data_IF_177437467218
#
_entry.id   IF_177437467218
#
_cell.length_a   1.000
_cell.length_b   1.000
_cell.length_c   1.000
_cell.angle_alpha   90.00
_cell.angle_beta   90.00
_cell.angle_gamma   90.00
#
_symmetry.space_group_name_H-M   'P 1'
#
loop_
_entity.id
_entity.type
_entity.pdbx_description
1 polymer ?
#
# COMPACT_ATOMS: atom_id res chain seq x y z
N UNK A 1 4.04 16.80 7.83
CA UNK A 1 5.54 16.14 7.68
C UNK A 1 6.61 16.88 7.76
N UNK A 2 7.07 18.34 6.83
CA UNK A 2 7.91 18.68 6.70
C UNK A 2 8.18 19.86 8.64
N UNK A 3 7.69 19.81 9.15
CA UNK A 3 7.16 20.71 10.26
C UNK A 3 7.68 19.95 11.10
N UNK A 4 7.77 17.99 11.38
CA UNK A 4 8.14 17.15 11.97
C UNK A 4 9.40 16.81 11.71
N UNK A 5 10.05 17.02 10.68
CA UNK A 5 11.51 16.43 10.11
C UNK A 5 12.29 17.76 11.00
N UNK A 6 11.94 19.21 10.62
CA UNK A 6 12.33 20.30 11.05
C UNK A 6 12.84 20.62 12.76
N UNK A 7 11.12 20.26 12.98
CA UNK A 7 11.53 19.83 14.53
C UNK A 7 12.50 18.75 15.05
N UNK A 8 13.20 17.87 14.41
CA UNK A 8 13.66 16.82 14.75
C UNK A 8 15.38 17.45 14.52
N UNK A 9 15.31 18.78 13.70
CA UNK A 9 16.98 19.01 13.26
C UNK A 9 17.34 18.32 12.68
N UNK A 10 16.90 17.42 11.23
CA UNK A 10 17.11 17.07 10.36
C UNK A 10 16.93 17.65 9.27
N UNK A 11 18.34 17.83 8.43
CA UNK A 11 18.38 18.66 7.13
C UNK A 11 17.64 17.96 5.93
N UNK A 12 16.97 18.82 5.58
CA UNK A 12 15.88 18.27 4.51
C UNK A 12 16.45 17.43 3.21
N UNK A 13 17.72 18.00 2.82
CA UNK A 13 18.93 17.00 1.90
C UNK A 13 18.87 15.87 2.28
N UNK A 14 19.28 15.36 3.81
CA UNK A 14 19.54 13.85 4.49
C UNK A 14 17.63 13.59 4.04
N UNK A 15 17.02 13.83 4.73
CA UNK A 15 15.41 13.15 4.64
C UNK A 15 15.53 12.78 3.28
N UNK A 16 15.66 13.10 1.74
CA UNK A 16 15.90 12.95 0.48
C UNK A 16 15.94 11.87 0.61
N UNK A 17 17.26 11.93 0.99
CA UNK A 17 18.46 10.88 0.37
C UNK A 17 17.77 9.53 0.76
N UNK A 18 19.21 8.24 0.05
CA UNK A 18 18.45 6.56 0.50
C UNK A 18 19.07 6.67 1.82
N UNK A 19 18.78 6.13 2.58
CA UNK A 19 19.19 5.84 3.75
C UNK A 19 20.10 5.20 3.80
N UNK A 20 20.42 4.00 2.87
CA UNK A 20 21.79 3.85 3.11
C UNK A 20 23.10 4.57 3.45
N UNK A 21 22.57 5.70 2.61
CA UNK A 21 24.07 6.63 1.77
C UNK A 21 24.01 8.05 3.26
N UNK A 22 22.97 8.14 3.82
CA UNK A 22 22.38 9.00 5.44
C UNK A 22 23.94 9.02 5.97
N UNK A 23 24.01 9.68 6.68
CA UNK A 23 24.92 10.13 7.70
C UNK A 23 25.07 9.06 8.52
N UNK A 24 25.75 8.26 9.72
CA UNK A 24 25.93 7.55 10.66
C UNK A 24 25.34 8.51 12.08
N UNK A 25 25.54 9.74 12.15
CA UNK A 25 25.42 10.81 13.17
C UNK A 25 23.52 10.84 13.13
N UNK A 26 22.91 10.96 12.12
CA UNK A 26 21.67 11.22 11.78
C UNK A 26 21.01 10.13 12.47
N UNK A 27 21.52 8.16 11.55
CA UNK A 27 20.70 7.53 11.83
C UNK A 27 20.66 6.81 13.47
N UNK A 28 21.75 7.11 14.07
CA UNK A 28 21.94 6.63 15.43
C UNK A 28 20.43 8.30 16.07
N UNK A 29 20.83 9.25 15.69
CA UNK A 29 19.89 10.31 16.49
C UNK A 29 18.39 9.94 16.17
N UNK A 30 18.27 9.33 14.97
CA UNK A 30 16.34 9.06 14.40
C UNK A 30 15.58 8.32 15.38
N UNK A 31 16.19 7.27 16.23
CA UNK A 31 15.69 6.51 17.19
C UNK A 31 14.99 7.06 17.91
N UNK A 32 16.08 7.83 18.98
CA UNK A 32 15.59 8.82 19.65
C UNK A 32 14.72 9.94 19.66
N UNK A 33 14.87 10.11 18.52
CA UNK A 33 14.23 11.74 17.85
C UNK A 33 13.08 11.06 17.77
N UNK A 34 12.55 9.68 17.45
CA UNK A 34 10.85 9.50 16.83
C UNK A 34 10.65 8.88 18.17
N UNK A 35 11.29 8.32 18.85
CA UNK A 35 10.80 8.00 20.92
C UNK A 35 9.97 9.43 21.12
N UNK A 36 10.91 10.82 20.91
CA UNK A 36 10.54 11.60 22.00
C UNK A 36 9.27 12.45 21.11
N UNK A 37 9.16 12.75 19.82
CA UNK A 37 8.55 13.28 19.07
C UNK A 37 7.36 12.79 18.23
N UNK A 38 7.51 11.77 17.67
CA UNK A 38 5.89 10.78 17.54
C UNK A 38 5.01 10.58 18.16
N UNK A 39 4.97 10.60 19.43
CA UNK A 39 3.90 10.85 20.65
C UNK A 39 2.92 12.04 20.76
N UNK A 40 3.94 13.24 20.11
CA UNK A 40 2.83 14.61 20.16
C UNK A 40 2.05 14.52 18.61
N UNK A 41 2.43 13.83 17.37
CA UNK A 41 1.40 13.28 16.40
C UNK A 41 0.51 12.61 16.02
N UNK A 42 0.46 11.84 17.50
CA UNK A 42 -0.48 10.30 17.60
C UNK A 42 0.18 9.26 16.85
N UNK A 43 1.68 8.70 16.47
CA UNK A 43 2.15 8.00 16.04
C UNK A 43 2.51 7.47 17.12
N UNK A 44 2.04 6.68 18.05
CA UNK A 44 2.45 5.83 19.38
C UNK A 44 2.82 4.48 19.12
N UNK A 45 2.53 4.23 18.00
CA UNK A 45 2.69 2.28 17.64
C UNK A 45 3.60 2.52 16.54
N UNK A 46 4.76 3.47 15.89
CA UNK A 46 5.94 3.50 14.99
C UNK A 46 6.66 2.24 15.50
N UNK A 47 6.99 1.67 16.34
CA UNK A 47 8.11 0.68 16.39
C UNK A 47 7.30 -0.89 16.53
N UNK A 48 7.48 -1.52 16.07
CA UNK A 48 6.90 -3.15 16.35
C UNK A 48 8.23 -4.32 16.28
N UNK A 49 8.07 -5.27 16.29
CA UNK A 49 8.79 -6.22 16.98
C UNK A 49 9.42 -7.01 15.36
N UNK A 50 9.92 -7.08 15.02
CA UNK A 50 9.92 -7.76 13.28
C UNK A 50 11.54 -8.75 13.15
N UNK A 51 11.82 -9.29 12.20
CA UNK A 51 12.82 -10.29 11.81
C UNK A 51 13.93 -9.26 10.76
N UNK A 52 14.98 -9.64 11.06
CA UNK A 52 15.77 -9.24 10.19
C UNK A 52 16.81 -10.45 9.43
N UNK A 53 16.96 -10.18 8.21
CA UNK A 53 17.86 -11.23 7.57
C UNK A 53 19.33 -10.32 7.40
N UNK A 54 20.35 -10.68 7.88
CA UNK A 54 21.36 -10.20 7.61
C UNK A 54 22.10 -11.11 6.17
N UNK A 55 22.64 -10.68 5.42
CA UNK A 55 23.05 -11.11 3.75
C UNK A 55 24.24 -10.57 3.99
N UNK A 56 25.13 -11.59 3.66
CA UNK A 56 26.51 -10.89 2.88
C UNK A 56 27.21 -9.98 4.08
N UNK A 57 27.99 -8.80 4.16
CA UNK A 57 29.10 -7.96 4.41
C UNK A 57 28.13 -6.59 5.41
N UNK A 58 26.83 -6.14 4.50
CA UNK A 58 26.28 -5.20 4.21
C UNK A 58 24.71 -5.38 4.38
N UNK A 59 24.21 -5.83 4.14
CA UNK A 59 22.41 -5.77 3.54
C UNK A 59 22.04 -6.65 4.38
N UNK A 60 21.10 -5.41 5.12
CA UNK A 60 19.89 -6.13 6.31
C UNK A 60 18.80 -5.86 5.58
N UNK A 61 17.96 -7.10 5.77
CA UNK A 61 16.62 -7.20 5.21
C UNK A 61 15.55 -7.24 6.06
N UNK A 62 14.31 -6.65 5.84
CA UNK A 62 13.67 -7.04 6.99
C UNK A 62 12.62 -8.43 6.71
N UNK A 63 11.80 -9.03 7.07
CA UNK A 63 10.77 -9.72 6.60
C UNK A 63 9.93 -9.17 6.22
N UNK A 64 9.49 -8.23 6.75
CA UNK A 64 8.14 -7.08 6.19
C UNK A 64 8.64 -6.76 4.99
N UNK A 65 9.94 -6.18 4.55
CA UNK A 65 10.41 -5.82 3.12
C UNK A 65 10.56 -7.28 2.25
N UNK A 66 10.41 -7.91 2.30
CA UNK A 66 10.43 -9.03 1.63
C UNK A 66 8.92 -9.77 1.49
N UNK A 67 8.28 -9.50 2.25
CA UNK A 67 6.58 -9.35 2.15
C UNK A 67 6.49 -8.49 0.99
N UNK A 68 6.64 -7.59 1.22
CA UNK A 68 5.91 -6.26 0.47
C UNK A 68 6.42 -6.53 -1.15
N UNK A 69 8.12 -6.54 -1.04
CA UNK A 69 8.47 -7.19 -2.20
C UNK A 69 8.21 -8.00 -3.04
N UNK A 70 8.26 -9.30 -2.37
CA UNK A 70 7.75 -10.83 -3.21
C UNK A 70 5.94 -10.28 -3.49
N UNK A 71 5.12 -9.91 -2.88
CA UNK A 71 3.91 -9.37 -3.19
C UNK A 71 4.03 -8.32 -4.55
N UNK A 72 4.71 -7.64 -4.51
CA UNK A 72 4.61 -6.54 -5.53
C UNK A 72 4.70 -7.74 -6.66
N UNK A 73 6.01 -8.09 -6.66
CA UNK A 73 6.53 -9.37 -7.70
C UNK A 73 4.92 -9.96 -8.09
N UNK A 74 3.89 -10.53 -7.19
CA UNK A 74 3.02 -11.03 -7.54
C UNK A 74 1.76 -10.86 -8.34
N UNK A 75 1.93 -9.16 -7.88
CA UNK A 75 1.05 -7.97 -8.19
C UNK A 75 1.27 -7.71 -9.59
N UNK A 76 2.63 -7.97 -10.35
CA UNK A 76 3.23 -7.28 -11.16
C UNK A 76 2.66 -7.31 -12.57
N UNK A 77 1.60 -8.58 -13.41
CA UNK A 77 1.06 -8.66 -14.07
C UNK A 77 0.27 -8.23 -14.86
N UNK A 78 0.44 -6.74 -15.09
CA UNK A 78 -0.65 -5.43 -15.72
C UNK A 78 -0.20 -5.27 -16.89
N UNK A 79 0.84 -6.09 -17.60
CA UNK A 79 1.82 -5.56 -19.16
C UNK A 79 1.47 -6.24 -20.00
N UNK A 80 0.31 -6.82 -20.60
CA UNK A 80 -0.29 -7.00 -22.44
C UNK A 80 0.30 -8.29 -22.86
N UNK A 81 0.98 -9.08 -22.18
CA UNK A 81 2.04 -10.32 -22.76
C UNK A 81 1.88 -11.47 -22.19
N UNK A 82 0.54 -11.90 -21.83
CA UNK A 82 0.17 -13.24 -21.70
C UNK A 82 0.74 -13.93 -20.63
N UNK A 83 1.20 -13.26 -19.53
CA UNK A 83 2.13 -13.80 -18.53
C UNK A 83 1.25 -14.88 -17.42
N UNK A 84 1.05 -15.92 -17.78
CA UNK A 84 0.48 -17.16 -17.18
C UNK A 84 0.62 -16.54 -15.10
N UNK A 85 -0.10 -16.47 -14.41
CA UNK A 85 0.22 -16.25 -12.87
C UNK A 85 1.05 -17.04 -12.52
N UNK A 86 0.93 -18.51 -13.49
CA UNK A 86 2.31 -19.64 -12.79
C UNK A 86 3.78 -18.78 -13.32
N UNK A 87 3.76 -17.88 -14.14
CA UNK A 87 5.27 -17.26 -14.20
C UNK A 87 5.53 -16.31 -13.10
N UNK A 88 4.84 -15.37 -12.92
CA UNK A 88 4.72 -14.75 -11.96
C UNK A 88 5.22 -14.98 -11.02
N UNK A 89 4.64 -16.16 -10.45
CA UNK A 89 4.38 -17.10 -8.80
C UNK A 89 5.84 -17.55 -9.04
N UNK A 90 6.68 -18.21 -10.31
CA UNK A 90 7.86 -18.45 -10.22
C UNK A 90 9.19 -16.96 -10.13
N UNK A 91 8.80 -16.29 -10.88
CA UNK A 91 9.44 -14.99 -10.41
C UNK A 91 9.07 -14.56 -8.93
N UNK A 92 8.63 -14.41 -7.94
CA UNK A 92 8.13 -14.13 -6.41
C UNK A 92 9.16 -15.37 -6.22
N UNK A 93 8.89 -16.78 -6.04
CA UNK A 93 9.62 -17.96 -5.58
C UNK A 93 10.92 -17.46 -6.07
N UNK A 94 11.41 -17.72 -6.95
CA UNK A 94 12.71 -17.10 -6.76
C UNK A 94 13.53 -16.09 -6.35
N UNK A 95 12.41 -15.17 -6.24
CA UNK A 95 13.39 -13.80 -5.49
C UNK A 95 13.04 -14.17 -3.55
N UNK A 96 12.29 -15.55 -3.37
CA UNK A 96 12.60 -15.59 -1.90
C UNK A 96 13.91 -16.46 -1.38
N UNK A 97 14.93 -16.70 -2.98
CA UNK A 97 16.04 -17.54 -3.25
C UNK A 97 17.12 -16.49 -2.35
N UNK A 98 18.25 -16.77 -1.42
CA UNK A 98 19.47 -15.95 -0.80
C UNK A 98 20.29 -16.04 -2.22
N UNK A 99 20.37 -16.35 -3.42
CA UNK A 99 21.02 -16.43 -4.47
C UNK A 99 20.68 -15.29 -5.47
N UNK A 100 19.41 -14.78 -5.80
CA UNK A 100 18.87 -13.81 -6.33
C UNK A 100 18.08 -12.72 -6.10
N UNK A 101 18.96 -11.72 -5.23
CA UNK A 101 18.35 -10.92 -4.47
C UNK A 101 17.77 -9.70 -5.20
N UNK A 102 18.52 -9.86 -6.45
CA UNK A 102 18.16 -8.62 -7.39
C UNK A 102 16.74 -8.77 -7.88
N UNK A 103 16.08 -10.11 -7.97
CA UNK A 103 14.39 -10.19 -8.25
C UNK A 103 13.90 -9.99 -7.01
N UNK A 104 14.16 -9.21 -5.84
CA UNK A 104 13.55 -9.47 -4.59
C UNK A 104 13.88 -7.85 -4.55
N UNK A 105 14.85 -6.79 -4.75
CA UNK A 105 14.83 -5.27 -5.03
C UNK A 105 14.32 -4.86 -5.91
N UNK A 106 14.38 -5.95 -7.39
CA UNK A 106 13.22 -5.28 -8.61
C UNK A 106 11.94 -4.98 -7.74
N UNK A 107 11.33 -6.11 -6.84
CA UNK A 107 10.05 -6.61 -5.99
C UNK A 107 9.62 -5.32 -5.24
N UNK A 108 10.54 -4.87 -4.53
CA UNK A 108 10.77 -3.99 -3.47
C UNK A 108 10.65 -2.67 -3.93
N UNK A 109 11.37 -2.29 -5.08
CA UNK A 109 11.30 -1.09 -5.77
C UNK A 109 9.85 -1.29 -6.41
N UNK A 110 8.98 -2.10 -6.99
CA UNK A 110 7.45 -1.85 -7.19
C UNK A 110 6.23 -1.99 -6.15
N UNK A 111 6.68 -2.99 -5.04
CA UNK A 111 5.89 -2.31 -3.92
C UNK A 111 6.19 -1.11 -3.76
N UNK A 112 7.31 -0.25 -3.76
CA UNK A 112 7.19 1.23 -3.44
C UNK A 112 6.61 2.17 -4.54
N UNK A 113 6.34 1.70 -5.82
CA UNK A 113 5.32 2.06 -6.80
C UNK A 113 4.09 2.25 -6.34
N UNK A 114 3.85 0.83 -6.13
CA UNK A 114 2.02 0.62 -5.50
C UNK A 114 2.05 1.38 -4.34
N UNK A 115 2.64 1.28 -3.28
CA UNK A 115 2.39 1.86 -2.05
C UNK A 115 1.94 4.17 -2.75
N UNK A 116 3.00 4.27 -3.57
CA UNK A 116 3.08 5.20 -3.93
C UNK A 116 1.79 5.50 -4.63
N UNK A 117 0.89 4.92 -5.77
CA UNK A 117 -0.17 4.85 -5.87
C UNK A 117 -1.14 5.06 -5.17
N UNK A 118 -0.81 3.80 -3.89
CA UNK A 118 -2.04 4.02 -3.10
C UNK A 118 -2.15 5.10 -2.29
N UNK A 119 -1.21 6.31 -2.01
CA UNK A 119 -0.91 7.21 -1.14
C UNK A 119 -1.57 8.23 -1.89
N UNK A 120 -1.34 8.72 -3.24
CA UNK A 120 -1.42 9.51 -4.08
C UNK A 120 -3.35 9.29 -4.37
N UNK A 121 -3.63 8.19 -5.11
CA UNK A 121 -4.86 8.01 -5.15
C UNK A 121 -5.85 8.01 -3.89
N UNK A 122 -5.47 7.35 -2.54
CA UNK A 122 -5.90 7.74 -1.68
C UNK A 122 -6.29 9.45 -1.07
N UNK A 123 -5.25 10.37 -0.89
CA UNK A 123 -5.25 11.33 -0.68
C UNK A 123 -5.68 12.21 -1.97
N UNK A 124 -6.14 11.94 -3.07
CA UNK A 124 -7.03 12.73 -3.85
C UNK A 124 -8.08 12.10 -3.76
N UNK A 125 -8.64 11.05 -2.90
CA UNK A 125 -10.13 10.74 -2.73
C UNK A 125 -10.66 11.51 -1.28
N UNK A 126 -9.76 11.47 -0.36
CA UNK A 126 -10.37 12.17 0.88
C UNK A 126 -9.96 13.77 0.33
N UNK A 127 -9.47 14.21 -0.12
CA UNK A 127 -9.49 15.80 0.30
C UNK A 127 -10.43 16.07 -1.38
N UNK A 128 -10.96 15.43 -2.16
CA UNK A 128 -11.93 15.35 -4.02
C UNK A 128 -13.10 15.80 -2.71
N UNK A 129 -14.09 16.42 -2.94
CA UNK A 129 -15.59 16.10 -2.83
C UNK A 129 -16.07 15.33 -3.66
N UNK A 130 -16.81 14.42 -3.10
CA UNK A 130 -17.83 13.62 -4.27
C UNK A 130 -16.76 12.15 -4.77
N UNK A 131 -15.58 11.92 -4.83
CA UNK A 131 -14.78 10.63 -4.74
C UNK A 131 -16.00 9.53 -3.67
N UNK A 132 -15.62 10.10 -2.74
CA UNK A 132 -15.86 9.05 -1.70
C UNK A 132 -17.79 9.44 -1.26
N UNK A 133 -18.74 8.56 -1.24
CA UNK A 133 -19.60 8.36 -1.10
C UNK A 133 -20.24 7.77 0.17
N UNK A 134 -21.09 7.56 0.73
CA UNK A 134 -21.63 7.48 2.01
C UNK A 134 -23.25 7.08 2.07
N UNK A 135 -23.29 5.83 1.55
CA UNK A 135 -24.90 5.00 2.22
C UNK A 135 -25.09 5.03 3.41
N UNK A 136 -26.50 4.64 3.60
CA UNK A 136 -26.47 4.02 5.36
C UNK A 136 -25.60 3.27 5.52
N UNK A 137 -25.87 1.93 4.99
CA UNK A 137 -25.16 0.77 5.25
C UNK A 137 -22.93 0.43 4.96
N UNK A 138 -22.96 1.32 3.67
CA UNK A 138 -21.59 1.15 3.52
C UNK A 138 -21.42 2.23 2.55
N UNK A 139 -19.74 2.33 2.01
CA UNK A 139 -19.67 3.36 1.46
C UNK A 139 -18.83 2.94 0.65
N UNK A 140 -18.52 3.97 -0.79
CA UNK A 140 -18.16 3.64 -1.92
C UNK A 140 -16.91 4.45 -2.55
N UNK A 141 -16.03 4.29 -3.04
CA UNK A 141 -15.50 4.98 -4.09
C UNK A 141 -15.07 4.88 -5.35
N UNK A 142 -14.98 5.93 -6.02
CA UNK A 142 -15.01 5.84 -7.54
C UNK A 142 -13.41 6.92 -7.83
N UNK A 143 -12.69 5.36 -8.59
CA UNK A 143 -11.36 6.03 -8.77
C UNK A 143 -11.55 6.95 -9.90
N UNK A 144 -10.53 7.80 -10.25
CA UNK A 144 -10.33 8.41 -11.78
C UNK A 144 -9.00 7.28 -12.34
N UNK A 145 -9.88 7.69 -13.36
CA UNK A 145 -8.75 6.92 -14.45
C UNK A 145 -7.60 7.32 -14.70
N UNK A 146 -6.83 6.65 -14.28
CA UNK A 146 -5.31 7.31 -14.20
C UNK A 146 -4.02 6.23 -14.35
N UNK A 147 -2.70 6.64 -14.57
CA UNK A 147 -1.73 5.69 -15.17
C UNK A 147 -1.93 4.87 -13.44
N UNK A 148 -2.02 5.64 -12.00
CA UNK A 148 -2.24 4.79 -10.82
C UNK A 148 -2.94 3.69 -10.66
N UNK A 149 -4.61 3.98 -11.52
CA UNK A 149 -5.55 2.70 -11.22
C UNK A 149 -4.98 1.69 -11.57
N UNK A 150 -4.00 1.46 -12.75
CA UNK A 150 -3.97 0.01 -13.20
C UNK A 150 -3.22 -0.48 -12.32
N UNK A 151 -2.36 0.16 -11.40
CA UNK A 151 -1.60 -0.83 -10.32
C UNK A 151 -2.39 -1.04 -8.76
N UNK A 152 -3.42 -0.75 -9.32
CA UNK A 152 -4.67 -0.92 -7.93
C UNK A 152 -5.43 -1.85 -8.79
N UNK A 153 -5.32 -2.36 -9.85
CA UNK A 153 -6.28 -2.90 -10.31
C UNK A 153 -6.45 -4.64 -9.28
N UNK A 154 -5.09 -4.81 -9.24
CA UNK A 154 -4.71 -6.21 -8.36
C UNK A 154 -5.77 -5.85 -7.32
N UNK A 155 -6.20 -7.45 -6.40
CA UNK A 155 -7.34 -7.56 -5.61
C UNK A 155 -6.40 -7.06 -4.06
N UNK A 156 -4.90 -7.39 -3.94
CA UNK A 156 -4.56 -7.35 -3.03
C UNK A 156 -3.85 -5.89 -2.86
N UNK A 157 -3.48 -5.60 -4.13
CA UNK A 157 -3.36 -3.68 -3.64
C UNK A 157 -4.49 -2.99 -3.51
N UNK A 158 -5.76 -3.19 -4.43
CA UNK A 158 -7.24 -2.46 -3.88
C UNK A 158 -7.54 -3.10 -2.49
N UNK A 159 -6.73 -3.92 -1.59
CA UNK A 159 -7.34 -4.35 -0.03
C UNK A 159 -6.54 -3.11 0.47
N UNK A 160 -4.93 -3.06 0.07
CA UNK A 160 -4.06 -1.92 1.06
C UNK A 160 -4.76 -0.65 0.79
N UNK A 161 -5.41 -0.46 -0.32
CA UNK A 161 -5.82 0.92 -0.41
C UNK A 161 -7.36 1.25 0.55
N UNK A 162 -8.08 -0.02 0.35
CA UNK A 162 -8.88 -0.16 0.82
C UNK A 162 -9.04 0.16 2.69
N UNK A 163 -8.06 -0.70 3.51
CA UNK A 163 -7.10 0.06 4.81
C UNK A 163 -7.05 1.78 4.66
N UNK A 164 -5.88 1.95 3.77
CA UNK A 164 -5.69 2.87 3.93
C UNK A 164 -6.75 4.21 4.15
N UNK A 165 -7.55 4.12 3.26
CA UNK A 165 -8.69 4.85 3.08
C UNK A 165 -9.38 4.98 4.39
N UNK A 166 -9.98 3.47 4.76
CA UNK A 166 -10.75 3.06 6.14
C UNK A 166 -9.69 3.64 7.72
N UNK A 167 -8.72 4.10 7.22
CA UNK A 167 -7.39 4.69 8.53
C UNK A 167 -7.79 6.10 8.22
N UNK A 168 -7.59 6.60 7.17
CA UNK A 168 -7.32 7.77 7.13
C UNK A 168 -9.33 8.31 7.76
N UNK A 169 -10.33 7.98 6.47
CA UNK A 169 -11.32 8.69 7.69
C UNK A 169 -11.52 8.12 8.59
N UNK A 170 -11.06 7.39 9.31
CA UNK A 170 -11.18 7.14 10.78
C UNK A 170 -10.77 8.28 11.75
N UNK A 171 -9.54 8.51 11.14
CA UNK A 171 -8.50 9.89 11.93
C UNK A 171 -9.56 11.12 11.34
N UNK A 172 -10.11 11.09 10.35
CA UNK A 172 -10.98 12.30 10.20
C UNK A 172 -12.32 12.59 11.41
N UNK A 173 -12.40 11.60 11.76
CA UNK A 173 -13.63 11.55 12.70
C UNK A 173 -15.14 10.68 12.15
N UNK A 174 -14.67 10.11 10.78
CA UNK A 174 -16.16 9.39 10.31
C UNK A 174 -16.11 7.94 10.89
N UNK A 175 -18.07 8.08 11.36
CA UNK A 175 -18.28 7.06 11.63
C UNK A 175 -17.81 5.39 10.66
N UNK A 176 -17.17 4.48 11.46
CA UNK A 176 -16.83 3.35 10.71
C UNK A 176 -17.83 2.50 9.70
N UNK A 177 -17.69 2.10 8.63
CA UNK A 177 -18.48 1.55 7.23
C UNK A 177 -17.86 0.63 6.67
N UNK A 178 -18.22 -0.68 6.54
CA UNK A 178 -17.43 -1.35 5.32
C UNK A 178 -17.49 -0.75 4.29
N UNK A 179 -16.21 -0.59 3.45
CA UNK A 179 -15.89 0.19 2.11
C UNK A 179 -15.66 -0.61 1.27
N UNK A 180 -17.19 -0.53 0.47
CA UNK A 180 -17.59 -1.55 -1.39
C UNK A 180 -16.12 -0.26 -2.07
N UNK A 181 -15.18 -1.14 -3.00
CA UNK A 181 -14.44 -0.24 -3.73
C UNK A 181 -14.99 -0.77 -5.00
N UNK A 182 -15.34 0.23 -5.76
CA UNK A 182 -15.60 0.36 -7.18
C UNK A 182 -14.43 1.16 -8.46
N UNK A 183 -13.98 0.13 -8.71
CA UNK A 183 -12.94 0.24 -9.73
C UNK A 183 -13.68 0.92 -11.08
N UNK A 184 -13.42 2.08 -11.99
CA UNK A 184 -13.84 2.62 -13.28
C UNK A 184 -12.93 1.97 -14.10
N UNK A 185 -12.79 0.79 -14.56
CA UNK A 185 -12.02 0.60 -15.60
C UNK A 185 -12.11 0.37 -17.11
N UNK A 186 -12.36 1.35 -17.49
CA UNK A 186 -12.67 1.77 -19.05
C UNK A 186 -12.01 0.62 -20.12
N UNK A 187 -13.02 -0.06 -20.00
CA UNK A 187 -12.53 -1.23 -21.43
C UNK A 187 -12.43 -0.63 -22.95
N UNK A 188 -11.28 -0.74 -23.92
CA UNK A 188 -11.72 -0.26 -24.79
C UNK A 188 -12.92 -0.75 -25.79
N UNK A 189 -13.84 -1.36 -25.25
CA UNK A 189 -14.94 -2.01 -25.93
C UNK A 189 -15.80 -0.82 -25.15
N UNK A 190 -15.87 0.13 -24.79
CA UNK A 190 -17.03 0.97 -24.33
C UNK A 190 -17.98 0.20 -23.04
N UNK A 191 -17.74 -1.06 -22.90
CA UNK A 191 -18.23 -1.55 -21.68
C UNK A 191 -17.68 -1.18 -20.35
N UNK A 192 -18.75 -0.44 -19.66
CA UNK A 192 -17.98 -0.02 -18.03
C UNK A 192 -18.18 -1.47 -17.09
N UNK A 193 -16.86 -1.99 -16.95
CA UNK A 193 -16.42 -3.32 -16.09
C UNK A 193 -16.49 -2.44 -14.80
N UNK A 194 -17.33 -2.92 -13.95
CA UNK A 194 -16.63 -2.75 -12.35
C UNK A 194 -16.30 -3.83 -11.78
N UNK A 195 -15.28 -3.90 -11.21
CA UNK A 195 -14.77 -4.75 -10.06
C UNK A 195 -15.41 -4.05 -8.87
N UNK A 196 -16.04 -4.80 -8.36
CA UNK A 196 -16.68 -4.94 -6.77
C UNK A 196 -15.93 -5.67 -5.89
N UNK A 197 -15.63 -5.05 -4.69
CA UNK A 197 -14.14 -5.53 -3.97
C UNK A 197 -14.74 -5.12 -2.16
N UNK A 198 -15.03 -5.74 -1.44
CA UNK A 198 -15.13 -5.71 0.01
C UNK A 198 -13.90 -5.43 0.68
N UNK A 199 -13.29 -4.55 1.32
CA UNK A 199 -12.61 -4.18 2.23
C UNK A 199 -13.53 -4.55 3.85
N UNK A 200 -13.31 -5.82 3.91
CA UNK A 200 -14.43 -5.85 5.61
C UNK A 200 -13.40 -5.26 6.83
N UNK A 201 -14.49 -4.87 7.43
CA UNK A 201 -13.77 -4.62 8.58
C UNK A 201 -13.69 -5.71 9.27
N UNK A 202 -12.45 -6.68 10.32
CA UNK A 202 -12.24 -7.87 10.50
C UNK A 202 -13.19 -8.00 11.57
N UNK A 203 -14.17 -8.87 11.09
CA UNK A 203 -15.49 -9.22 12.17
C UNK A 203 -15.26 -10.86 11.79
N UNK A 204 -15.18 -11.46 12.94
CA UNK A 204 -14.78 -12.93 12.99
C UNK A 204 -15.89 -13.93 12.49
N UNK A 205 -16.93 -13.48 11.45
CA UNK A 205 -17.97 -13.89 10.64
C UNK A 205 -17.44 -13.84 9.64
N UNK A 206 -16.71 -14.79 8.83
CA UNK A 206 -15.91 -14.97 7.18
C UNK A 206 -17.23 -14.98 6.78
N UNK A 207 -18.76 -15.09 6.81
CA UNK A 207 -19.62 -15.78 5.85
C UNK A 207 -20.36 -14.55 4.98
N UNK A 208 -20.30 -13.38 5.10
CA UNK A 208 -21.45 -11.92 4.51
C UNK A 208 -20.65 -11.57 3.14
N UNK A 209 -21.52 -11.54 2.31
CA UNK A 209 -21.55 -10.52 1.12
C UNK A 209 -20.54 -11.31 -0.17
N UNK A 210 -20.11 -12.53 -0.12
CA UNK A 210 -20.02 -13.35 -1.77
C UNK A 210 -21.32 -13.21 -2.30
N UNK A 211 -22.13 -12.96 -1.88
CA UNK A 211 -23.35 -12.99 -2.73
C UNK A 211 -24.28 -12.36 -3.38
N UNK A 212 -23.90 -11.09 -2.91
CA UNK A 212 -25.23 -10.07 -3.22
C UNK A 212 -25.41 -9.39 -3.86
N UNK A 213 -24.77 -9.73 -5.32
CA UNK A 213 -24.39 -9.07 -6.75
C UNK A 213 -24.22 -9.01 -8.14
N UNK A 214 -25.27 -10.63 -7.82
CA UNK A 214 -25.51 -11.31 -8.69
C UNK A 214 -26.71 -11.31 -9.04
N UNK A 215 -27.48 -9.87 -9.69
CA UNK A 215 -28.80 -9.93 -10.18
C UNK A 215 -29.04 -8.40 -10.75
N UNK A 216 -29.00 -8.19 -12.06
CA UNK A 216 -29.86 -7.46 -12.87
C UNK A 216 -29.41 -7.56 -14.13
N UNK A 217 -30.68 -8.88 -14.37
CA UNK A 217 -30.70 -8.69 -15.96
C UNK A 217 -32.25 -7.67 -15.96
#
# INVERSE_FOLDING_TARGET
>A
MQLLLARMGFAREECKQKFQYMSVEIKHRMKDMFEQYLPEFGLTDFYYRGFLLLHGYSSKISAADVVYGVTALLESSVESDGSSGSKQFGIAYDALSLNKLDKLETGMRQAIKVQRAVLRQGSTAITKKGSIRSGSKFRWVKLEDSADTKLLCHPQALTKFGYFLMDALREKGARMKPLMRLLHSRAEEGLNRWHLWEASTWCSSRKCIRYCFQKRS
#
